data_IF_048246335304
#
_entry.id   IF_048246335304
#
_cell.length_a   1.000
_cell.length_b   1.000
_cell.length_c   1.000
_cell.angle_alpha   90.00
_cell.angle_beta   90.00
_cell.angle_gamma   90.00
#
_symmetry.space_group_name_H-M   'P 1'
#
loop_
_entity.id
_entity.type
_entity.pdbx_description
1 polymer ?
#
# COMPACT_ATOMS: atom_id res chain seq x y z
N UNK A 1 8.39 3.54 -9.96
CA UNK A 1 7.86 3.09 -8.95
C UNK A 1 7.03 1.95 -9.32
N UNK A 2 6.55 0.93 -8.50
CA UNK A 2 6.66 -0.54 -8.97
C UNK A 2 4.47 -0.48 -8.91
N UNK A 3 4.42 -0.33 -10.32
CA UNK A 3 2.70 -0.62 -10.78
C UNK A 3 2.01 -1.67 -10.03
N UNK A 4 2.83 -3.24 -10.35
CA UNK A 4 2.11 -4.24 -9.52
C UNK A 4 1.94 -4.03 -8.09
N UNK A 5 3.19 -3.25 -7.37
CA UNK A 5 2.71 -3.48 -5.92
C UNK A 5 1.41 -2.48 -5.20
N UNK A 6 1.20 -1.15 -6.61
CA UNK A 6 0.00 -0.53 -6.23
C UNK A 6 -1.37 -0.65 -6.65
N UNK A 7 -1.03 -1.66 -7.81
CA UNK A 7 -2.29 -2.43 -8.39
C UNK A 7 -3.07 -4.24 -6.95
N UNK A 8 -1.88 -4.62 -6.77
CA UNK A 8 -2.17 -5.12 -5.63
C UNK A 8 -2.90 -5.02 -4.31
N UNK A 9 -2.54 -3.31 -4.17
CA UNK A 9 -3.19 -2.84 -2.54
C UNK A 9 -4.65 -2.84 -3.33
N UNK A 10 -5.22 -2.42 -4.40
CA UNK A 10 -6.53 -2.21 -4.90
C UNK A 10 -7.46 -3.30 -5.12
N UNK A 11 -6.45 -4.14 -5.72
CA UNK A 11 -7.21 -5.80 -5.86
C UNK A 11 -7.46 -6.52 -4.72
N UNK A 12 -6.44 -6.37 -3.93
CA UNK A 12 -6.88 -7.05 -2.82
C UNK A 12 -7.86 -6.86 -1.38
N UNK A 13 -8.18 -5.31 -1.48
CA UNK A 13 -9.01 -4.79 -1.01
C UNK A 13 -10.28 -4.31 -1.44
N UNK A 14 -10.50 -4.57 -2.50
CA UNK A 14 -11.74 -4.94 -3.46
C UNK A 14 -11.95 -6.00 -3.38
N UNK A 15 -11.30 -7.34 -3.15
CA UNK A 15 -11.99 -8.80 -3.25
C UNK A 15 -12.34 -8.79 -1.42
N UNK A 16 -11.13 -8.27 -0.75
CA UNK A 16 -11.46 -8.45 0.77
C UNK A 16 -12.64 -7.77 0.96
N UNK A 17 -13.44 -6.56 0.52
CA UNK A 17 -14.70 -6.09 0.57
C UNK A 17 -15.67 -6.94 0.38
N UNK A 18 -15.96 -7.77 -0.54
CA UNK A 18 -16.98 -8.36 -1.00
C UNK A 18 -16.74 -10.56 -0.14
N UNK A 19 -15.51 -10.40 0.09
CA UNK A 19 -15.28 -11.94 0.73
C UNK A 19 -16.19 -11.48 2.49
N UNK A 20 -16.26 -12.85 3.00
CA UNK A 20 -16.74 -13.24 4.33
C UNK A 20 -15.89 -14.19 5.02
N UNK A 21 -15.64 -14.02 6.62
CA UNK A 21 -14.96 -14.99 7.45
C UNK A 21 -13.55 -15.28 6.93
N UNK A 22 -12.94 -16.02 6.81
CA UNK A 22 -11.43 -15.97 7.07
C UNK A 22 -10.31 -15.29 5.72
N UNK A 23 -10.73 -15.75 4.99
CA UNK A 23 -10.46 -14.95 3.49
C UNK A 23 -10.23 -13.25 3.49
N UNK A 24 -11.40 -12.56 3.99
CA UNK A 24 -11.25 -11.46 3.64
C UNK A 24 -10.28 -11.01 4.97
N UNK A 25 -9.35 -11.41 5.74
CA UNK A 25 -8.52 -11.14 6.46
C UNK A 25 -7.13 -11.21 5.97
N UNK A 26 -7.38 -12.48 5.32
CA UNK A 26 -5.85 -12.76 4.02
C UNK A 26 -5.98 -11.64 3.13
N UNK A 27 -7.20 -11.32 2.91
CA UNK A 27 -6.81 -10.27 1.59
C UNK A 27 -6.28 -8.68 2.19
N UNK A 28 -7.04 -8.57 3.70
CA UNK A 28 -6.45 -7.27 4.33
C UNK A 28 -4.70 -7.21 4.51
N UNK A 29 -4.29 -8.89 4.66
CA UNK A 29 -2.95 -8.88 5.12
C UNK A 29 -2.26 -8.45 3.83
N UNK A 30 -2.60 -9.34 2.52
CA UNK A 30 -1.90 -8.87 1.32
C UNK A 30 -1.91 -7.48 1.01
N UNK A 31 -2.63 -6.63 0.65
CA UNK A 31 -3.05 -5.25 0.39
C UNK A 31 -2.08 -4.64 1.37
N UNK A 32 -1.99 -4.59 3.21
CA UNK A 32 -0.98 -4.60 4.10
C UNK A 32 0.57 -4.65 4.02
N UNK A 33 0.97 -6.11 3.37
CA UNK A 33 1.73 -6.45 2.44
C UNK A 33 2.62 -5.47 1.19
N UNK A 34 1.81 -5.19 0.52
CA UNK A 34 1.82 -4.74 -1.13
C UNK A 34 2.38 -2.97 -0.66
N UNK A 35 1.49 -2.45 0.21
CA UNK A 35 1.77 -1.06 0.88
C UNK A 35 3.06 -0.77 1.85
N UNK A 36 3.94 -1.53 2.23
CA UNK A 36 4.92 -1.59 2.64
C UNK A 36 5.71 -1.96 1.71
N UNK A 37 5.76 -2.75 0.83
CA UNK A 37 6.79 -2.56 -0.42
C UNK A 37 6.62 -1.18 -1.51
N UNK A 38 5.64 -1.08 -1.55
CA UNK A 38 5.89 0.59 -2.05
C UNK A 38 6.25 1.21 -1.29
N UNK A 39 5.67 1.52 0.06
CA UNK A 39 6.78 2.43 0.67
C UNK A 39 8.32 2.45 1.15
N UNK A 40 8.85 1.06 0.49
CA UNK A 40 10.42 0.58 0.23
C UNK A 40 10.79 1.15 -1.04
N UNK A 41 10.03 1.36 -2.01
CA UNK A 41 10.26 1.67 -3.70
C UNK A 41 10.32 2.77 -3.81
N UNK A 42 9.09 4.17 -2.78
CA UNK A 42 9.19 5.16 -2.78
C UNK A 42 10.29 5.84 -2.25
N UNK A 43 10.67 5.18 -0.80
CA UNK A 43 12.24 5.91 -0.42
C UNK A 43 13.52 5.45 -1.28
N UNK A 44 13.27 4.64 -1.40
CA UNK A 44 14.47 4.20 -3.14
C UNK A 44 14.16 5.15 -4.21
N UNK A 45 13.08 5.38 -4.26
CA UNK A 45 13.14 6.34 -5.22
C UNK A 45 13.55 7.76 -5.19
N UNK A 46 13.24 8.26 -4.10
CA UNK A 46 13.72 9.50 -3.60
C UNK A 46 14.97 9.37 -3.10
N UNK A 47 15.96 8.68 -2.52
CA UNK A 47 16.85 8.80 -2.27
C UNK A 47 18.15 8.03 -3.38
N UNK A 48 17.27 7.40 -5.12
CA UNK A 48 18.33 7.63 -5.98
C UNK A 48 18.00 9.36 -6.66
N UNK A 49 17.00 9.94 -5.94
CA UNK A 49 16.46 11.27 -6.71
C UNK A 49 16.16 11.37 -8.10
N UNK A 50 15.38 10.03 -8.06
CA UNK A 50 14.03 9.93 -9.23
C UNK A 50 12.99 10.64 -9.26
N UNK A 51 13.18 11.06 -8.28
CA UNK A 51 11.55 12.48 -7.96
C UNK A 51 11.80 13.51 -7.37
N UNK A 52 10.95 13.89 -7.24
CA UNK A 52 11.43 15.40 -6.21
C UNK A 52 10.99 15.07 -4.89
N UNK A 53 11.59 16.04 -3.77
CA UNK A 53 10.75 15.66 -2.14
C UNK A 53 9.33 16.20 -2.12
N UNK A 54 8.78 16.94 -3.20
CA UNK A 54 7.49 17.30 -3.17
C UNK A 54 6.73 16.00 -3.65
N UNK A 55 7.15 15.89 -5.03
CA UNK A 55 6.57 14.07 -5.33
C UNK A 55 6.60 13.38 -4.48
N UNK A 56 7.59 13.15 -3.56
CA UNK A 56 7.76 11.91 -2.34
C UNK A 56 6.73 12.47 -1.62
N UNK A 57 6.83 13.76 -1.05
CA UNK A 57 5.99 13.97 -0.12
C UNK A 57 4.37 13.92 0.01
N UNK A 58 3.93 14.33 -1.26
CA UNK A 58 3.00 13.87 -1.66
C UNK A 58 2.06 12.43 -2.05
N UNK A 59 3.03 11.60 -2.18
CA UNK A 59 2.81 10.13 -2.01
C UNK A 59 2.63 9.50 -0.89
N UNK A 60 3.72 10.12 0.05
CA UNK A 60 4.21 8.99 1.16
C UNK A 60 3.07 9.67 2.09
N UNK A 61 2.39 10.82 1.87
CA UNK A 61 0.87 11.44 2.67
C UNK A 61 0.00 9.95 2.16
N UNK A 62 -0.42 9.45 0.90
CA UNK A 62 -1.31 8.51 0.56
C UNK A 62 -0.90 7.38 0.90
N UNK A 63 -0.12 7.06 1.23
CA UNK A 63 0.56 5.95 1.84
C UNK A 63 0.24 5.86 2.91
N UNK A 64 1.02 7.09 3.64
CA UNK A 64 0.53 6.87 4.91
C UNK A 64 -0.82 6.51 5.86
N UNK A 65 -1.68 7.44 5.37
CA UNK A 65 -3.22 7.04 5.39
C UNK A 65 -3.55 5.59 5.03
N UNK A 66 -3.37 5.14 3.88
CA UNK A 66 -3.73 3.33 3.19
C UNK A 66 -2.75 2.95 4.14
N UNK A 67 -1.63 2.86 4.63
CA UNK A 67 -1.35 2.22 5.55
C UNK A 67 -1.95 2.23 7.14
N UNK A 68 -2.18 3.47 7.75
CA UNK A 68 -3.15 3.25 8.52
C UNK A 68 -4.65 2.61 8.87
N UNK A 69 -5.20 3.15 7.54
CA UNK A 69 -6.59 2.23 7.20
C UNK A 69 -5.77 0.32 7.47
N UNK A 70 -5.14 -0.22 6.65
CA UNK A 70 -4.85 -1.51 6.27
C UNK A 70 -4.79 -1.72 7.79
N UNK A 71 -3.87 -1.03 8.48
CA UNK A 71 -3.27 -1.56 10.03
C UNK A 71 -4.69 -1.99 10.53
N UNK A 72 -6.11 -1.25 10.93
CA UNK A 72 -7.14 -1.31 11.06
C UNK A 72 -7.75 -2.73 11.13
N UNK A 73 -7.70 -2.75 9.85
CA UNK A 73 -7.98 -4.03 9.04
C UNK A 73 -7.87 -5.08 9.02
N UNK A 74 -6.05 -5.18 10.08
CA UNK A 74 -5.49 -6.10 10.12
C UNK A 74 -5.05 -6.58 11.77
N UNK A 75 -5.26 -5.90 12.42
CA UNK A 75 -4.63 -5.99 13.91
C UNK A 75 -6.01 -5.23 14.04
#
# INVERSE_FOLDING_TARGET
MDARSSDSIGLNLGEGRHRRGGDRGHAYRIAHGSAGELTVALRQARARRLITEQQYADVDRILDQLRAILWRLTH
#
